data_IF_505163807012
#
_entry.id   IF_505163807012
#
_cell.length_a   1.000
_cell.length_b   1.000
_cell.length_c   1.000
_cell.angle_alpha   90.00
_cell.angle_beta   90.00
_cell.angle_gamma   90.00
#
_symmetry.space_group_name_H-M   'P 1'
#
loop_
_entity.id
_entity.type
_entity.pdbx_description
1 polymer ?
#
# COMPACT_ATOMS: atom_id res chain seq x y z
N UNK A 1 28.04 -9.90 -13.19
CA UNK A 1 27.00 -8.71 -14.02
C UNK A 1 27.49 -7.12 -14.41
N UNK A 2 27.40 -7.18 -15.37
CA UNK A 2 28.22 -6.13 -16.19
C UNK A 2 27.19 -5.00 -16.00
N UNK A 3 27.07 -3.36 -15.60
CA UNK A 3 26.52 -2.66 -15.45
C UNK A 3 25.37 -2.35 -16.72
N UNK A 4 26.05 -2.19 -17.89
CA UNK A 4 24.46 -2.42 -19.23
C UNK A 4 23.96 -3.24 -19.05
N UNK A 5 24.42 -4.87 -19.06
CA UNK A 5 23.17 -5.75 -18.74
C UNK A 5 22.18 -5.51 -17.23
N UNK A 6 22.94 -5.30 -16.47
CA UNK A 6 21.86 -4.60 -15.38
C UNK A 6 21.14 -4.01 -15.55
N UNK A 7 21.26 -2.81 -16.50
CA UNK A 7 20.53 -1.41 -16.91
C UNK A 7 19.33 -2.23 -18.13
N UNK A 8 19.73 -2.98 -19.13
CA UNK A 8 19.26 -3.89 -19.97
C UNK A 8 17.68 -5.04 -19.13
N UNK A 9 17.84 -5.24 -17.23
CA UNK A 9 17.01 -6.05 -17.14
C UNK A 9 15.90 -5.35 -16.18
N UNK A 10 16.69 -4.14 -15.96
CA UNK A 10 15.80 -3.35 -14.31
C UNK A 10 15.32 -2.48 -15.02
N UNK A 11 15.46 -1.54 -16.20
CA UNK A 11 15.66 -0.56 -16.57
C UNK A 11 16.69 0.75 -16.48
N UNK A 12 16.77 1.47 -17.27
CA UNK A 12 17.78 2.81 -16.80
C UNK A 12 16.93 3.73 -15.81
N UNK A 13 15.67 3.85 -16.27
CA UNK A 13 15.26 5.01 -14.95
C UNK A 13 15.12 4.29 -13.26
N UNK A 14 15.47 3.18 -13.40
CA UNK A 14 15.21 2.61 -11.91
C UNK A 14 17.06 3.00 -11.39
N UNK A 15 17.98 2.64 -12.65
CA UNK A 15 19.47 2.23 -11.95
C UNK A 15 19.56 3.98 -12.40
N UNK A 16 19.04 4.87 -12.73
CA UNK A 16 19.64 6.16 -12.78
C UNK A 16 19.87 7.08 -11.08
N UNK A 17 18.29 6.36 -10.34
CA UNK A 17 18.41 7.05 -8.57
C UNK A 17 19.41 6.05 -8.38
N UNK A 18 20.26 5.13 -8.02
CA UNK A 18 21.25 4.97 -7.56
C UNK A 18 22.53 4.78 -8.21
N UNK A 19 22.84 5.58 -9.58
CA UNK A 19 23.41 6.38 -10.41
C UNK A 19 23.81 7.78 -9.75
N UNK A 20 22.84 8.80 -10.06
CA UNK A 20 22.61 9.87 -9.04
C UNK A 20 22.87 10.01 -7.70
N UNK A 21 22.45 9.37 -6.78
CA UNK A 21 22.95 8.69 -5.91
C UNK A 21 24.75 8.56 -5.31
N UNK A 22 25.09 8.19 -6.27
CA UNK A 22 26.44 7.55 -6.37
C UNK A 22 27.80 8.21 -7.38
N UNK A 23 27.39 9.62 -7.09
CA UNK A 23 27.99 10.42 -8.47
C UNK A 23 28.53 10.27 -9.57
N UNK A 24 27.87 9.43 -10.53
CA UNK A 24 27.74 8.92 -12.07
C UNK A 24 28.46 7.56 -11.66
N UNK A 25 28.96 7.33 -10.36
CA UNK A 25 29.93 6.43 -10.70
C UNK A 25 29.48 4.49 -11.10
N UNK A 26 29.28 4.29 -12.24
CA UNK A 26 28.31 2.47 -12.59
C UNK A 26 28.68 1.55 -11.74
N UNK A 27 29.87 0.82 -10.96
CA UNK A 27 30.15 0.09 -10.23
C UNK A 27 29.85 0.24 -8.98
N UNK A 28 29.60 1.66 -8.17
CA UNK A 28 28.99 1.98 -7.09
C UNK A 28 27.29 2.00 -7.00
N UNK A 29 26.94 2.45 -8.00
CA UNK A 29 25.11 1.99 -8.16
C UNK A 29 25.35 0.90 -8.28
N UNK A 30 26.24 0.21 -9.07
CA UNK A 30 25.29 -1.70 -8.67
C UNK A 30 25.44 -1.70 -7.43
N UNK A 31 26.88 -1.83 -6.38
CA UNK A 31 26.98 -1.91 -5.12
C UNK A 31 25.81 -1.54 -4.26
N UNK A 32 25.12 -0.47 -4.40
CA UNK A 32 24.05 0.56 -3.49
C UNK A 32 22.43 -0.35 -4.71
N UNK A 33 22.46 -0.22 -5.66
CA UNK A 33 21.29 -1.16 -5.96
C UNK A 33 21.34 -2.98 -5.09
N UNK A 34 22.38 -3.62 -5.25
CA UNK A 34 22.22 -5.06 -4.19
C UNK A 34 21.98 -4.65 -2.97
N UNK A 35 22.59 -4.07 -1.79
CA UNK A 35 22.39 -3.41 -0.75
C UNK A 35 20.79 -2.50 -0.39
N UNK A 36 20.23 -2.38 -1.32
CA UNK A 36 19.04 -1.80 -1.30
C UNK A 36 18.08 -3.52 -1.56
N UNK A 37 18.38 -3.89 -2.23
CA UNK A 37 17.51 -5.42 -2.89
C UNK A 37 17.81 -6.26 -1.19
N UNK A 38 18.70 -6.34 -0.83
CA UNK A 38 18.94 -7.02 0.42
C UNK A 38 18.35 -6.23 1.63
N UNK A 39 18.10 -4.91 1.97
CA UNK A 39 17.86 -4.25 3.25
C UNK A 39 16.12 -4.19 2.89
N UNK A 40 15.71 -4.22 1.48
CA UNK A 40 14.37 -4.69 1.68
C UNK A 40 13.77 -5.74 1.58
N UNK A 41 14.03 -6.83 1.61
CA UNK A 41 14.17 -8.19 2.31
C UNK A 41 14.10 -8.36 3.61
N UNK A 42 14.34 -7.45 5.01
CA UNK A 42 14.22 -7.57 5.88
C UNK A 42 12.62 -7.13 6.35
N UNK A 43 12.55 -6.31 5.81
CA UNK A 43 10.54 -5.78 6.52
C UNK A 43 9.73 -6.63 5.68
N UNK A 44 10.22 -6.91 5.21
CA UNK A 44 8.87 -8.07 3.84
C UNK A 44 8.02 -8.82 4.74
N UNK A 45 8.88 -9.70 5.16
CA UNK A 45 8.04 -10.69 6.53
C UNK A 45 6.83 -9.58 6.79
N UNK A 46 7.36 -8.55 7.90
CA UNK A 46 6.52 -8.00 8.75
C UNK A 46 5.40 -7.00 7.74
N UNK A 47 5.61 -6.91 6.84
CA UNK A 47 4.94 -6.19 6.01
C UNK A 47 3.65 -6.52 5.39
N UNK A 48 3.74 -7.74 5.24
CA UNK A 48 3.07 -8.72 4.52
C UNK A 48 1.88 -9.43 5.93
N UNK A 49 2.39 -9.55 7.11
CA UNK A 49 1.99 -9.57 8.16
C UNK A 49 1.14 -9.07 8.96
N UNK A 50 1.37 -7.60 8.89
CA UNK A 50 0.85 -6.06 9.48
C UNK A 50 -0.45 -6.09 7.76
N UNK A 51 -0.26 -6.48 6.38
CA UNK A 51 -1.09 -6.27 5.81
C UNK A 51 -2.85 -7.24 5.81
N UNK A 52 -2.29 -8.24 6.77
CA UNK A 52 -3.35 -9.54 6.68
C UNK A 52 -4.05 -8.99 7.92
N UNK A 53 -3.62 -8.66 9.25
CA UNK A 53 -3.49 -8.20 10.83
C UNK A 53 -4.90 -7.26 10.17
N UNK A 54 -4.39 -5.89 9.76
CA UNK A 54 -4.81 -5.09 9.42
C UNK A 54 -6.35 -5.24 8.27
N UNK A 55 -6.45 -6.07 7.75
CA UNK A 55 -7.69 -6.56 6.72
C UNK A 55 -8.37 -7.15 7.69
N UNK A 56 -7.90 -8.17 8.04
CA UNK A 56 -8.95 -9.13 9.26
C UNK A 56 -9.44 -8.43 10.08
N UNK A 57 -8.59 -6.94 10.80
CA UNK A 57 -9.31 -6.68 11.47
C UNK A 57 -10.46 -5.13 11.35
N UNK A 58 -10.64 -5.11 10.16
CA UNK A 58 -11.12 -4.15 9.73
C UNK A 58 -12.33 -4.86 8.95
N UNK A 59 -11.95 -6.40 8.51
CA UNK A 59 -13.14 -7.20 7.73
C UNK A 59 -13.78 -7.18 9.05
N UNK A 60 -13.58 -7.32 10.22
CA UNK A 60 -14.23 -7.96 11.70
C UNK A 60 -15.39 -6.77 12.00
N UNK A 61 -14.83 -5.67 11.82
CA UNK A 61 -15.58 -4.19 12.01
C UNK A 61 -16.53 -3.38 11.12
N UNK A 62 -16.32 -4.29 9.95
CA UNK A 62 -17.31 -3.85 8.64
C UNK A 62 -18.74 -4.91 8.84
N UNK A 63 -17.91 -6.40 9.06
CA UNK A 63 -19.20 -7.50 9.38
C UNK A 63 -20.06 -6.87 10.20
N UNK A 64 -19.73 -6.24 11.26
CA UNK A 64 -20.63 -5.92 12.38
C UNK A 64 -21.26 -4.57 11.93
N UNK A 65 -20.34 -3.37 11.40
CA UNK A 65 -20.95 -2.51 11.16
C UNK A 65 -22.57 -2.56 9.85
N UNK A 66 -22.43 -3.48 9.23
CA UNK A 66 -23.40 -3.93 8.10
C UNK A 66 -24.21 -4.80 8.53
N UNK A 67 -23.85 -5.30 9.61
CA UNK A 67 -24.58 -7.00 10.30
C UNK A 67 -24.73 -8.43 8.94
N UNK A 68 -23.70 -7.98 8.55
CA UNK A 68 -23.57 -8.80 7.07
C UNK A 68 -22.21 -9.62 6.98
N UNK A 69 -22.56 -10.67 6.87
CA UNK A 69 -21.24 -11.26 6.89
C UNK A 69 -20.49 -11.75 5.04
N UNK A 70 -21.04 -11.19 4.14
CA UNK A 70 -20.22 -11.23 2.50
C UNK A 70 -21.01 -9.09 2.52
N UNK A 71 -20.51 -8.95 3.21
CA UNK A 71 -20.41 -7.26 3.27
C UNK A 71 -20.08 -6.75 1.96
N UNK A 72 -18.68 -7.59 1.85
CA UNK A 72 -17.88 -6.48 1.04
C UNK A 72 -18.67 -7.11 -0.50
N UNK A 73 -19.37 -8.05 -0.81
CA UNK A 73 -20.28 -8.38 -1.89
C UNK A 73 -21.37 -7.30 -2.31
N UNK A 74 -22.19 -7.74 -0.79
CA UNK A 74 -23.48 -6.85 -1.18
C UNK A 74 -23.42 -5.44 -0.96
N UNK A 75 -22.54 -4.52 -0.42
CA UNK A 75 -21.95 -3.45 -0.52
C UNK A 75 -21.57 -2.72 -1.73
N UNK A 76 -21.03 -3.33 -2.91
CA UNK A 76 -21.13 -3.24 -4.34
C UNK A 76 -22.56 -1.76 -4.78
N UNK A 77 -23.47 -2.47 -3.89
CA UNK A 77 -25.23 -2.25 -4.54
C UNK A 77 -25.16 -1.05 -3.49
N UNK A 78 -24.10 -0.52 -2.21
CA UNK A 78 -24.69 0.33 -1.40
C UNK A 78 -23.96 1.71 -1.27
N UNK A 79 -22.95 1.21 -0.74
CA UNK A 79 -21.87 2.86 0.29
C UNK A 79 -21.04 2.60 -0.95
N UNK A 80 -20.72 1.83 -1.81
CA UNK A 80 -19.36 1.65 -2.70
C UNK A 80 -20.38 2.37 -4.70
N UNK A 81 -21.93 2.53 -4.49
CA UNK A 81 -22.37 3.02 -5.82
C UNK A 81 -22.46 4.26 -4.88
N UNK A 82 -22.07 4.54 -3.77
CA UNK A 82 -22.62 6.48 -3.97
C UNK A 82 -21.90 7.68 -4.54
N UNK A 83 -23.25 8.23 -5.06
CA UNK A 83 -22.36 9.10 -5.92
C UNK A 83 -21.47 9.82 -5.36
N UNK A 84 -21.42 10.60 -4.01
CA UNK A 84 -20.33 11.19 -3.56
C UNK A 84 -18.85 10.95 -4.14
N UNK A 85 -18.87 9.26 -4.58
CA UNK A 85 -17.79 8.54 -4.82
C UNK A 85 -17.31 8.42 -6.00
N UNK A 86 -18.00 9.62 -7.17
CA UNK A 86 -18.08 9.44 -8.39
C UNK A 86 -16.80 10.08 -8.57
N UNK A 87 -15.69 11.21 -7.97
CA UNK A 87 -14.71 11.92 -7.93
C UNK A 87 -13.79 10.60 -8.03
N UNK A 88 -13.83 9.32 -7.12
CA UNK A 88 -12.85 8.52 -7.11
C UNK A 88 -12.97 7.62 -8.33
N UNK A 89 -14.07 7.45 -9.39
CA UNK A 89 -14.79 6.77 -10.05
C UNK A 89 -14.91 5.77 -9.71
N UNK A 90 -15.64 5.29 -8.54
CA UNK A 90 -16.30 4.26 -7.70
C UNK A 90 -14.75 3.07 -7.66
N UNK A 91 -13.78 3.34 -7.58
CA UNK A 91 -12.65 2.17 -7.36
C UNK A 91 -12.94 1.10 -6.59
N UNK A 92 -13.22 1.51 -5.84
CA UNK A 92 -13.56 0.73 -4.36
C UNK A 92 -14.31 -0.59 -5.19
N UNK A 93 -15.82 -0.08 -6.25
CA UNK A 93 -16.77 -1.10 -6.31
C UNK A 93 -15.70 -1.34 -7.60
N UNK A 94 -15.07 -0.67 -8.07
CA UNK A 94 -14.28 -2.47 -9.38
C UNK A 94 -13.32 -2.56 -9.05
N UNK A 95 -12.72 -2.82 -7.76
CA UNK A 95 -11.82 -3.44 -7.34
C UNK A 95 -12.27 -4.98 -6.58
N UNK A 96 -13.66 -4.54 -6.16
CA UNK A 96 -14.36 -5.80 -5.60
C UNK A 96 -14.76 -6.60 -7.05
N UNK A 97 -15.55 -5.99 -8.04
CA UNK A 97 -15.80 -6.07 -9.87
C UNK A 97 -14.51 -6.95 -9.90
N UNK A 98 -13.22 -6.62 -10.22
CA UNK A 98 -12.50 -6.91 -10.88
C UNK A 98 -11.86 -8.13 -9.54
N UNK A 99 -11.87 -8.48 -8.64
CA UNK A 99 -11.50 -9.50 -7.24
C UNK A 99 -12.47 -10.80 -8.23
N UNK A 100 -13.45 -10.62 -8.25
CA UNK A 100 -14.63 -11.54 -8.63
C UNK A 100 -14.80 -12.00 -10.06
N UNK A 101 -14.58 -11.02 -10.87
CA UNK A 101 -14.00 -11.47 -12.48
C UNK A 101 -12.87 -12.30 -12.04
N UNK A 102 -11.82 -12.18 -11.72
CA UNK A 102 -10.30 -12.73 -11.41
C UNK A 102 -10.71 -14.37 -10.92
N UNK A 103 -11.64 -14.48 -9.71
CA UNK A 103 -11.70 -15.59 -8.89
C UNK A 103 -12.81 -16.31 -10.15
N UNK A 104 -13.83 -15.77 -11.22
CA UNK A 104 -14.96 -16.73 -12.19
C UNK A 104 -13.61 -17.39 -12.88
N UNK A 105 -12.99 -16.35 -13.46
CA UNK A 105 -11.56 -16.86 -14.55
C UNK A 105 -11.08 -17.86 -13.60
N UNK A 106 -10.53 -18.19 -12.60
CA UNK A 106 -10.19 -19.70 -12.36
C UNK A 106 -10.99 -20.77 -12.04
N UNK A 107 -12.32 -20.33 -12.21
CA UNK A 107 -13.35 -21.76 -12.05
C UNK A 107 -14.25 -21.61 -10.55
N UNK A 108 -13.68 -20.91 -10.06
CA UNK A 108 -13.82 -21.08 -8.82
C UNK A 108 -15.26 -20.09 -8.44
N UNK A 109 -16.42 -20.33 -7.50
CA UNK A 109 -17.03 -19.68 -6.87
C UNK A 109 -16.39 -18.83 -6.24
N UNK A 110 -17.36 -17.79 -5.77
CA UNK A 110 -17.13 -16.40 -6.10
C UNK A 110 -17.97 -16.22 -4.25
N UNK A 111 -16.70 -16.20 -3.27
CA UNK A 111 -16.95 -15.75 -1.23
C UNK A 111 -16.43 -14.67 -1.18
N UNK A 112 -17.49 -13.99 -0.51
CA UNK A 112 -16.46 -13.09 0.56
C UNK A 112 -15.21 -13.44 0.88
N UNK A 113 -14.98 -14.20 1.55
CA UNK A 113 -13.92 -14.30 1.87
C UNK A 113 -12.19 -14.59 1.14
N UNK A 114 -12.81 -15.01 -0.56
CA UNK A 114 -12.03 -14.80 -1.71
C UNK A 114 -11.95 -13.75 -1.60
N UNK A 115 -12.50 -12.68 -2.08
CA UNK A 115 -12.90 -11.41 -2.15
C UNK A 115 -11.99 -10.83 -1.34
N UNK A 116 -12.00 -10.84 -0.19
CA UNK A 116 -11.45 -10.05 1.05
C UNK A 116 -10.12 -10.51 0.64
N UNK A 117 -9.68 -11.76 0.33
CA UNK A 117 -8.01 -11.85 0.19
C UNK A 117 -7.61 -11.34 -1.05
N UNK A 118 -8.43 -11.08 -2.12
CA UNK A 118 -7.75 -10.91 -3.45
C UNK A 118 -7.66 -8.99 -3.31
N UNK A 119 -8.45 -8.28 -2.48
CA UNK A 119 -8.07 -6.57 -2.22
C UNK A 119 -6.37 -6.72 -1.22
N UNK A 120 -6.22 -5.62 -2.68
CA UNK A 120 -4.80 -5.46 -2.08
C UNK A 120 -4.67 -4.30 -0.38
N UNK A 121 -3.55 -3.69 -0.05
CA UNK A 121 -3.36 -3.06 1.41
C UNK A 121 -4.39 -1.71 0.76
N UNK A 122 -3.96 -0.87 -0.63
CA UNK A 122 -4.44 0.32 -0.75
C UNK A 122 -6.31 0.02 -0.41
N UNK A 123 -6.80 -0.78 -1.20
CA UNK A 123 -8.22 -1.27 -0.36
C UNK A 123 -8.74 -0.91 0.81
N UNK A 124 -8.18 -1.25 1.79
CA UNK A 124 -8.14 -1.60 2.86
C UNK A 124 -7.70 -0.32 3.66
N UNK A 125 -6.93 0.70 3.63
CA UNK A 125 -6.61 1.79 3.73
C UNK A 125 -7.18 3.01 3.30
N UNK A 126 -8.09 2.79 1.59
CA UNK A 126 -8.86 3.21 1.69
C UNK A 126 -10.44 4.19 2.31
N UNK A 127 -10.42 2.77 3.39
CA UNK A 127 -11.32 3.13 3.89
C UNK A 127 -11.58 3.99 5.05
N UNK A 128 -10.42 4.36 5.52
CA UNK A 128 -10.05 5.49 6.21
C UNK A 128 -10.12 6.96 5.66
N UNK A 129 -10.35 7.32 4.31
CA UNK A 129 -10.06 8.37 3.38
C UNK A 129 -11.64 9.12 3.98
N UNK A 130 -11.80 10.26 3.63
CA UNK A 130 -12.50 10.95 4.39
C UNK A 130 -14.02 10.78 3.99
N UNK A 131 -14.03 10.53 2.65
CA UNK A 131 -15.77 10.16 1.98
C UNK A 131 -15.73 8.49 2.25
N UNK A 132 -15.09 7.71 2.21
CA UNK A 132 -15.61 6.30 2.65
C UNK A 132 -15.38 6.63 4.41
N UNK A 133 -15.50 6.63 4.85
CA UNK A 133 -15.25 7.00 6.75
C UNK A 133 -16.18 7.49 6.83
N UNK A 134 -17.17 8.96 6.06
CA UNK A 134 -18.53 9.20 6.45
C UNK A 134 -19.65 8.27 5.97
N UNK A 135 -19.46 7.50 5.26
CA UNK A 135 -20.43 7.13 4.45
C UNK A 135 -20.53 5.31 5.33
N UNK A 136 -19.31 5.14 6.03
CA UNK A 136 -19.18 3.79 6.57
C UNK A 136 -19.66 3.82 8.32
N UNK A 137 -19.82 5.62 8.44
CA UNK A 137 -20.01 5.73 9.83
C UNK A 137 -18.47 5.44 10.99
N UNK A 138 -17.38 5.52 10.27
CA UNK A 138 -16.56 5.75 10.95
C UNK A 138 -15.84 4.10 11.59
N UNK A 139 -16.79 3.26 10.94
CA UNK A 139 -16.73 1.76 12.02
C UNK A 139 -14.55 1.21 11.58
N UNK A 140 -14.22 1.58 10.61
CA UNK A 140 -12.67 1.29 10.65
C UNK A 140 -12.10 1.66 11.62
N UNK A 141 -12.44 2.81 12.44
CA UNK A 141 -11.62 2.87 13.06
C UNK A 141 -11.41 2.46 15.00
N UNK A 142 -12.58 1.52 15.23
CA UNK A 142 -12.84 1.05 16.14
C UNK A 142 -11.79 -0.68 15.78
N UNK A 143 -11.69 -0.57 15.30
CA UNK A 143 -10.19 -1.64 15.27
C UNK A 143 -9.02 -1.69 15.87
N UNK A 144 -8.73 -0.04 16.24
CA UNK A 144 -7.64 0.16 16.85
C UNK A 144 -8.02 0.14 18.43
N UNK A 145 -8.26 -0.71 18.90
CA UNK A 145 -8.88 -0.97 20.51
C UNK A 145 -8.30 0.57 21.39
N UNK A 146 -6.96 -0.17 21.01
CA UNK A 146 -5.55 0.04 21.99
C UNK A 146 -5.05 1.49 21.57
N UNK A 147 -5.51 2.29 20.38
CA UNK A 147 -4.69 3.23 20.45
C UNK A 147 -4.76 4.75 20.79
N UNK A 148 -3.68 5.40 21.25
CA UNK A 148 -3.62 6.58 22.22
C UNK A 148 -5.30 7.53 22.16
N UNK A 149 -5.58 8.32 22.73
CA UNK A 149 -6.44 9.21 22.85
C UNK A 149 -6.32 10.40 22.02
N UNK A 150 -4.98 10.79 21.53
CA UNK A 150 -4.52 11.69 20.59
C UNK A 150 -4.76 11.11 18.62
N UNK A 151 -5.05 9.73 18.79
CA UNK A 151 -5.07 9.27 17.13
C UNK A 151 -6.28 9.71 17.47
N UNK A 152 -6.99 10.15 15.86
CA UNK A 152 -8.17 9.97 15.17
C UNK A 152 -8.10 9.62 13.50
N UNK A 153 -8.35 9.55 13.46
CA UNK A 153 -8.89 9.13 11.51
C UNK A 153 -8.05 9.91 10.60
N UNK A 154 -7.89 10.84 10.81
CA UNK A 154 -6.79 11.38 10.00
C UNK A 154 -5.50 11.05 10.32
N UNK A 155 -4.89 11.26 11.73
CA UNK A 155 -3.54 10.70 12.07
C UNK A 155 -3.25 9.19 11.56
N UNK A 156 -4.32 8.04 12.23
CA UNK A 156 -3.97 6.86 11.37
C UNK A 156 -4.51 6.70 10.18
N UNK A 157 -4.71 7.60 9.14
CA UNK A 157 -5.07 7.53 7.42
C UNK A 157 -3.39 8.00 7.07
N UNK A 158 -3.00 8.94 7.63
CA UNK A 158 -1.73 9.66 7.52
C UNK A 158 -0.60 8.14 7.85
N UNK A 159 -0.97 7.57 9.23
CA UNK A 159 0.26 6.42 9.06
C UNK A 159 -0.17 4.96 8.27
N UNK A 160 -1.01 5.01 7.99
CA UNK A 160 -1.38 3.93 7.27
C UNK A 160 -1.10 4.57 5.69
N UNK A 161 -1.04 5.48 5.55
CA UNK A 161 -0.33 6.13 3.85
C UNK A 161 0.90 5.69 4.06
N UNK A 162 1.84 6.44 4.63
CA UNK A 162 3.11 6.49 5.06
C UNK A 162 3.75 4.31 5.17
N UNK A 163 3.29 3.92 6.09
CA UNK A 163 3.14 2.11 5.75
C UNK A 163 3.37 1.90 4.37
N UNK A 164 1.72 2.06 3.25
CA UNK A 164 1.63 1.65 2.32
C UNK A 164 2.90 2.46 1.12
N UNK A 165 3.17 3.54 1.27
CA UNK A 165 4.51 4.01 0.84
C UNK A 165 5.45 3.31 0.57
N UNK A 166 5.87 3.14 1.90
CA UNK A 166 7.08 2.42 2.39
C UNK A 166 6.90 1.16 1.61
N UNK A 167 5.78 0.24 1.65
CA UNK A 167 5.65 -1.11 1.72
C UNK A 167 5.79 -1.16 -0.38
N UNK A 168 5.30 -0.02 -0.40
CA UNK A 168 5.51 -0.07 -2.72
C UNK A 168 6.90 0.28 -2.57
N UNK A 169 7.68 0.60 -1.86
CA UNK A 169 9.01 0.96 -2.61
C UNK A 169 9.76 -0.52 -2.43
N UNK A 170 9.35 -1.14 -1.05
CA UNK A 170 9.91 -2.50 -0.87
C UNK A 170 9.69 -3.68 -1.81
N UNK A 171 8.22 -3.56 -2.28
CA UNK A 171 8.12 -4.67 -3.49
C UNK A 171 8.47 -3.96 -4.41
N UNK A 172 8.50 -2.92 -5.20
CA UNK A 172 9.43 -2.40 -6.33
C UNK A 172 10.54 -1.97 -6.16
N UNK A 173 11.37 -2.75 -5.00
CA UNK A 173 12.27 -2.25 -5.27
C UNK A 173 13.24 -0.95 -5.37
N UNK A 174 12.48 0.18 -5.11
CA UNK A 174 13.07 1.39 -5.44
C UNK A 174 13.87 1.65 -4.15
N UNK A 175 14.70 2.32 -4.06
CA UNK A 175 15.37 3.49 -3.13
C UNK A 175 14.80 3.41 -1.91
N UNK A 176 15.08 2.62 -1.01
CA UNK A 176 14.75 2.51 0.63
C UNK A 176 15.59 3.38 1.59
N UNK A 177 16.90 3.40 1.18
CA UNK A 177 18.09 3.68 2.61
C UNK A 177 18.09 4.31 1.75
N UNK A 178 18.01 5.48 1.05
CA UNK A 178 17.98 6.92 0.69
C UNK A 178 17.32 7.62 0.01
N UNK A 179 16.79 9.08 0.20
CA UNK A 179 15.90 9.70 -0.06
C UNK A 179 16.28 10.38 -2.12
N UNK A 180 14.99 10.04 -2.94
CA UNK A 180 15.57 11.01 -3.83
C UNK A 180 15.43 12.53 -3.74
N UNK A 181 16.24 13.10 -4.20
CA UNK A 181 16.28 14.29 -4.74
C UNK A 181 15.19 14.46 -5.49
N UNK A 182 13.95 14.41 -5.60
CA UNK A 182 13.45 15.26 -6.13
C UNK A 182 13.23 16.67 -5.70
N UNK A 183 12.73 17.12 -7.17
CA UNK A 183 13.43 19.11 -6.86
C UNK A 183 12.57 19.67 -6.18
N UNK A 184 13.04 20.69 -5.74
CA UNK A 184 13.11 21.51 -4.47
C UNK A 184 12.21 21.68 -4.01
N UNK A 185 11.64 21.19 -2.53
CA UNK A 185 10.03 21.41 -2.50
C UNK A 185 9.83 20.57 -0.97
N UNK A 186 10.03 19.78 -0.79
CA UNK A 186 10.13 18.64 0.70
C UNK A 186 10.81 18.37 1.17
N UNK A 187 11.34 19.55 2.65
CA UNK A 187 12.30 19.53 3.46
C UNK A 187 12.72 18.28 4.50
N UNK A 188 13.48 17.68 3.85
CA UNK A 188 14.83 17.73 5.03
C UNK A 188 14.41 17.00 6.80
N UNK A 189 14.69 15.79 7.71
CA UNK A 189 15.17 15.44 8.36
C UNK A 189 16.13 14.38 8.73
N UNK A 190 16.05 13.78 7.98
CA UNK A 190 16.93 12.21 7.84
C UNK A 190 17.86 12.61 6.63
N UNK A 191 19.70 12.99 6.93
CA UNK A 191 20.35 11.77 6.47
C UNK A 191 21.69 13.52 6.69
N UNK A 192 22.44 13.04 7.71
CA UNK A 192 23.83 13.49 7.54
C UNK A 192 24.55 11.72 8.63
N UNK A 193 25.84 11.28 7.45
CA UNK A 193 26.30 10.00 8.12
C UNK A 193 25.84 8.46 7.69
N UNK A 194 25.96 8.53 6.62
CA UNK A 194 26.50 6.99 6.13
C UNK A 194 27.62 7.40 5.03
N UNK A 195 28.93 8.10 5.52
CA UNK A 195 29.98 7.97 4.59
C UNK A 195 30.05 6.44 4.56
N UNK A 196 30.32 6.04 3.51
CA UNK A 196 31.31 4.44 3.26
C UNK A 196 32.07 5.26 2.81
#
# INVERSE_FOLDING_TARGET
MKYQQLEQFISKPRLDRFLIACGNSKTKAQKLYKINLRVSQEPYPLLNLFEIFIRNAINAQMIVQFADADWIVNQKAHFMSNPSLSRSRFQMRHSVQNAEAAIRRKGAAVTAGKVIAEQTFGFWTSLFETHHFRLIGGAPLTCFANKPAVENRSSIAAKLNDIRQFRNRVYHNEPICFLNCNPPGIRTGFMTRFQI
#
